data_IF_362403678103
#
_entry.id   IF_362403678103
#
_cell.length_a   1.000
_cell.length_b   1.000
_cell.length_c   1.000
_cell.angle_alpha   90.00
_cell.angle_beta   90.00
_cell.angle_gamma   90.00
#
_symmetry.space_group_name_H-M   'P 1'
#
loop_
_entity.id
_entity.type
_entity.pdbx_description
1 polymer ?
#
# COMPACT_ATOMS: atom_id res chain seq x y z
N UNK A 1 -6.40 -11.68 -9.82
CA UNK A 1 -5.38 -11.76 -10.81
C UNK A 1 -4.90 -11.25 -11.55
N UNK A 2 -4.25 -9.92 -11.17
CA UNK A 2 -2.96 -9.17 -11.91
C UNK A 2 -1.96 -10.58 -12.51
N UNK A 3 -2.20 -11.21 -13.59
CA UNK A 3 -0.70 -11.72 -13.59
C UNK A 3 -0.41 -10.66 -14.28
N UNK A 4 0.71 -10.38 -13.61
CA UNK A 4 2.09 -9.62 -14.73
C UNK A 4 2.22 -10.46 -15.37
N UNK A 5 2.04 -9.78 -17.07
CA UNK A 5 2.73 -11.01 -17.91
C UNK A 5 3.89 -11.05 -17.91
N UNK A 6 4.09 -12.50 -17.60
CA UNK A 6 5.51 -12.98 -17.46
C UNK A 6 6.08 -12.09 -17.85
N UNK A 7 7.33 -11.79 -17.64
CA UNK A 7 8.23 -11.23 -17.87
C UNK A 7 8.98 -12.38 -18.63
N UNK A 8 9.25 -11.90 -20.28
CA UNK A 8 9.86 -13.03 -20.89
C UNK A 8 11.02 -13.25 -20.77
N UNK A 9 11.53 -13.78 -19.59
CA UNK A 9 12.75 -13.84 -19.26
C UNK A 9 14.02 -14.14 -20.91
N UNK A 10 15.10 -13.23 -21.05
CA UNK A 10 15.64 -13.49 -22.28
C UNK A 10 16.50 -15.06 -21.96
N UNK A 11 15.95 -15.68 -23.09
CA UNK A 11 17.16 -17.07 -23.63
C UNK A 11 18.54 -16.78 -23.33
N UNK A 12 18.94 -15.70 -22.95
CA UNK A 12 20.15 -15.87 -22.56
C UNK A 12 20.78 -15.34 -21.30
N UNK A 13 20.48 -16.37 -20.34
CA UNK A 13 21.93 -15.94 -18.89
C UNK A 13 22.80 -16.56 -19.05
N UNK A 14 23.80 -15.96 -18.75
CA UNK A 14 25.22 -16.25 -18.80
C UNK A 14 25.81 -16.45 -16.98
N UNK A 15 25.81 -17.76 -17.05
CA UNK A 15 26.05 -18.30 -15.66
C UNK A 15 26.97 -17.84 -14.73
N UNK A 16 27.80 -17.36 -15.97
CA UNK A 16 29.05 -16.18 -15.14
C UNK A 16 28.53 -15.33 -14.22
N UNK A 17 27.59 -14.58 -14.48
CA UNK A 17 26.88 -13.87 -13.88
C UNK A 17 26.42 -13.92 -12.28
N UNK A 18 26.55 -15.38 -12.21
CA UNK A 18 25.31 -16.12 -10.87
C UNK A 18 26.25 -15.79 -9.80
N UNK A 19 26.94 -16.13 -9.55
CA UNK A 19 28.28 -15.67 -8.20
C UNK A 19 27.88 -14.22 -7.56
N UNK A 20 28.21 -13.13 -8.85
CA UNK A 20 27.78 -11.60 -8.81
C UNK A 20 26.17 -11.73 -8.07
N UNK A 21 25.30 -11.82 -8.75
CA UNK A 21 23.91 -12.10 -8.52
C UNK A 21 23.42 -12.52 -7.01
N UNK A 22 23.95 -13.34 -6.65
CA UNK A 22 23.75 -14.25 -5.19
C UNK A 22 24.50 -12.91 -3.91
N UNK A 23 25.68 -12.40 -4.60
CA UNK A 23 26.82 -11.06 -3.92
C UNK A 23 25.56 -9.94 -4.11
N UNK A 24 25.13 -9.89 -4.86
CA UNK A 24 24.27 -8.32 -5.17
C UNK A 24 23.07 -8.96 -4.28
N UNK A 25 22.44 -10.01 -4.11
CA UNK A 25 21.32 -10.46 -3.28
C UNK A 25 21.81 -10.15 -1.64
N UNK A 26 23.02 -10.79 -1.53
CA UNK A 26 23.33 -10.78 -0.05
C UNK A 26 24.01 -9.12 0.63
N UNK A 27 24.25 -8.62 -0.98
CA UNK A 27 24.39 -7.10 -0.43
C UNK A 27 22.70 -6.09 -0.09
N UNK A 28 21.76 -6.80 -0.67
CA UNK A 28 20.55 -6.52 -0.59
C UNK A 28 20.07 -6.69 1.10
N UNK A 29 20.18 -7.75 1.53
CA UNK A 29 19.88 -8.35 2.86
C UNK A 29 20.29 -7.57 3.95
N UNK A 30 21.94 -6.90 4.10
CA UNK A 30 22.81 -6.12 4.47
C UNK A 30 22.26 -4.89 4.54
N UNK A 31 22.15 -4.01 3.33
CA UNK A 31 21.74 -3.10 3.17
C UNK A 31 20.29 -2.89 3.86
N UNK A 32 19.65 -3.84 3.89
CA UNK A 32 17.91 -4.05 4.39
C UNK A 32 18.32 -4.07 6.16
N UNK A 33 18.72 -4.64 6.33
CA UNK A 33 19.30 -4.63 8.32
C UNK A 33 19.90 -3.14 8.88
N UNK A 34 20.98 -2.70 7.85
CA UNK A 34 21.63 -1.57 7.97
C UNK A 34 20.93 -0.69 8.38
N UNK A 35 19.57 -0.57 7.45
CA UNK A 35 18.34 0.78 7.18
C UNK A 35 17.60 0.49 8.12
N UNK A 36 17.27 -0.61 9.10
CA UNK A 36 16.42 -1.16 10.13
C UNK A 36 14.71 -1.16 8.98
N UNK A 37 15.16 -1.80 8.21
CA UNK A 37 14.16 -2.25 7.27
C UNK A 37 13.30 -1.23 6.70
N UNK A 38 14.08 -0.07 6.77
CA UNK A 38 13.03 1.64 5.89
C UNK A 38 13.75 1.40 4.53
N UNK A 39 12.79 1.29 3.72
CA UNK A 39 13.16 1.38 2.34
C UNK A 39 13.59 3.09 2.13
N UNK A 40 14.38 3.35 1.47
CA UNK A 40 14.81 4.75 0.84
C UNK A 40 15.85 5.09 -0.19
N UNK A 41 15.82 5.75 -0.98
CA UNK A 41 16.95 5.99 -1.88
C UNK A 41 18.18 6.72 -1.54
N UNK A 42 18.93 6.55 -2.14
CA UNK A 42 20.11 7.90 -1.74
C UNK A 42 19.85 9.51 -2.56
N UNK A 43 20.22 10.25 -2.31
CA UNK A 43 20.65 11.73 -2.89
C UNK A 43 20.66 11.51 -4.35
N UNK A 44 20.22 12.41 -5.11
CA UNK A 44 20.04 12.51 -6.36
C UNK A 44 21.71 12.85 -6.41
N UNK A 45 22.28 14.05 -6.49
CA UNK A 45 23.63 14.33 -6.26
C UNK A 45 24.51 12.98 -6.18
N UNK A 46 24.58 11.93 -5.02
CA UNK A 46 25.06 10.85 -5.00
C UNK A 46 24.57 9.78 -5.83
N UNK A 47 23.59 9.42 -6.03
CA UNK A 47 23.39 8.65 -7.31
C UNK A 47 23.60 8.71 -8.78
N UNK A 48 24.10 10.50 -9.36
CA UNK A 48 24.93 10.86 -10.00
C UNK A 48 26.70 10.21 -10.06
N UNK A 49 27.01 11.12 -9.06
CA UNK A 49 28.30 10.49 -8.89
C UNK A 49 28.88 8.78 -8.80
N UNK A 50 27.98 8.37 -8.16
CA UNK A 50 28.15 6.64 -8.65
C UNK A 50 28.06 6.22 -9.91
N UNK A 51 27.05 6.95 -10.71
CA UNK A 51 26.92 6.39 -12.21
C UNK A 51 27.95 7.14 -13.25
N UNK A 52 28.37 8.28 -12.98
CA UNK A 52 29.55 8.75 -13.79
C UNK A 52 31.16 7.98 -13.05
N UNK A 53 31.14 7.45 -11.53
CA UNK A 53 32.08 6.52 -11.38
C UNK A 53 31.88 5.65 -11.62
N UNK A 54 30.96 4.46 -11.94
CA UNK A 54 30.71 2.86 -12.26
C UNK A 54 30.88 2.60 -13.80
N UNK A 55 30.79 4.20 -14.83
CA UNK A 55 30.20 3.78 -16.55
C UNK A 55 28.84 3.60 -16.80
N UNK A 56 28.01 4.17 -15.50
CA UNK A 56 26.54 3.65 -15.87
C UNK A 56 25.50 4.92 -16.13
N UNK A 57 24.28 4.86 -16.76
CA UNK A 57 23.34 5.92 -16.62
C UNK A 57 22.70 6.12 -15.75
N UNK A 58 22.77 7.47 -15.45
CA UNK A 58 21.84 7.79 -14.16
C UNK A 58 20.49 7.44 -13.74
N UNK A 59 19.31 7.58 -14.91
CA UNK A 59 18.27 6.88 -14.48
C UNK A 59 18.34 5.20 -14.50
N UNK A 60 19.50 5.04 -14.90
CA UNK A 60 19.47 3.23 -14.52
C UNK A 60 19.80 2.72 -12.95
N UNK A 61 20.66 3.65 -12.55
CA UNK A 61 21.11 3.78 -11.30
C UNK A 61 19.43 3.88 -10.51
N UNK A 62 19.27 5.31 -10.71
CA UNK A 62 18.32 5.81 -10.20
C UNK A 62 16.75 4.54 -10.11
N UNK A 63 16.87 3.84 -11.20
CA UNK A 63 15.72 2.68 -11.45
C UNK A 63 16.03 1.52 -10.65
N UNK A 64 17.54 1.15 -9.89
CA UNK A 64 17.90 0.13 -9.37
C UNK A 64 17.13 0.35 -7.71
N UNK A 65 17.46 1.31 -7.54
CA UNK A 65 17.40 2.27 -5.83
C UNK A 65 16.17 2.42 -5.71
N UNK A 66 14.98 2.80 -6.94
CA UNK A 66 13.65 3.02 -7.00
C UNK A 66 13.00 1.30 -6.70
N UNK A 67 13.36 0.59 -7.26
CA UNK A 67 13.14 -0.76 -7.09
C UNK A 67 13.40 -1.30 -6.38
N UNK A 68 14.50 -1.44 -5.57
CA UNK A 68 14.87 -1.48 -3.86
C UNK A 68 13.97 -1.33 -3.10
N UNK A 69 13.27 -0.06 -3.33
CA UNK A 69 12.58 0.64 -2.45
C UNK A 69 10.93 -0.07 -2.41
N UNK A 70 10.52 -0.62 -3.56
CA UNK A 70 9.39 -0.96 -3.99
C UNK A 70 9.53 -2.91 -3.23
N UNK A 71 10.09 -3.02 -3.04
CA UNK A 71 10.73 -4.45 -2.45
C UNK A 71 9.18 -5.02 -1.58
N UNK A 72 8.75 -4.32 -0.70
CA UNK A 72 7.16 -4.48 0.21
C UNK A 72 5.99 -4.55 -0.66
N UNK A 73 5.83 -4.15 -1.60
CA UNK A 73 4.50 -3.50 -2.61
C UNK A 73 4.90 -4.86 -3.65
N UNK A 74 6.23 -5.49 -3.54
CA UNK A 74 6.00 -6.65 -4.91
C UNK A 74 5.95 -8.32 -3.47
N UNK A 75 6.07 -7.87 -2.46
CA UNK A 75 4.63 -9.08 -2.01
C UNK A 75 3.80 -10.13 -2.46
N UNK A 76 3.67 -11.22 -2.69
CA UNK A 76 2.63 -12.33 -2.75
C UNK A 76 1.35 -11.63 -2.02
N UNK A 77 0.31 -11.14 -2.65
CA UNK A 77 -0.87 -10.85 -2.31
C UNK A 77 -2.01 -12.14 -2.34
N UNK A 78 -2.75 -12.33 -0.64
CA UNK A 78 -3.44 -12.97 -0.97
C UNK A 78 -4.25 -12.20 -2.09
N UNK A 79 -4.95 -13.44 -2.40
CA UNK A 79 -5.96 -13.33 -3.49
C UNK A 79 -7.64 -14.02 -2.53
N UNK A 80 -8.56 -12.65 -2.29
CA UNK A 80 -9.86 -13.31 -1.68
C UNK A 80 -10.14 -14.94 -2.30
N UNK A 81 -10.56 -16.01 -1.53
CA UNK A 81 -11.11 -16.72 -2.15
C UNK A 81 -12.20 -17.57 -1.39
N UNK A 82 -13.16 -17.76 -1.97
CA UNK A 82 -14.83 -18.46 -1.85
C UNK A 82 -15.42 -17.64 -0.42
N UNK A 83 -16.08 -16.41 -1.16
CA UNK A 83 -16.61 -15.60 -0.23
C UNK A 83 -17.54 -16.02 0.30
N UNK A 84 -17.78 -15.89 2.02
CA UNK A 84 -18.40 -16.69 3.12
C UNK A 84 -19.40 -15.77 3.26
N UNK A 85 -19.60 -14.59 3.66
CA UNK A 85 -20.57 -13.79 4.40
C UNK A 85 -20.53 -12.06 3.99
N UNK A 86 -21.37 -11.23 4.36
CA UNK A 86 -20.90 -9.92 4.98
C UNK A 86 -21.24 -9.96 6.16
N UNK A 87 -20.07 -9.27 7.10
CA UNK A 87 -20.31 -9.14 8.47
C UNK A 87 -20.79 -6.96 8.93
N UNK A 88 -22.02 -7.14 9.05
CA UNK A 88 -22.18 -5.40 9.12
C UNK A 88 -20.79 -5.17 10.70
N UNK A 89 -20.70 -3.59 10.12
CA UNK A 89 -19.79 -2.77 11.29
C UNK A 89 -20.44 -1.61 11.40
N UNK A 90 -21.27 -0.80 9.96
CA UNK A 90 -21.79 -0.16 10.16
C UNK A 90 -20.73 1.32 11.11
N UNK A 91 -20.06 2.00 10.82
CA UNK A 91 -19.16 2.88 11.21
C UNK A 91 -18.87 4.23 10.38
N UNK A 92 -19.03 5.32 11.18
CA UNK A 92 -18.78 6.79 9.88
C UNK A 92 -18.22 7.55 10.62
N UNK A 93 -17.60 8.69 10.57
CA UNK A 93 -16.83 9.81 11.11
C UNK A 93 -16.98 10.98 10.18
N UNK A 94 -17.36 12.07 10.33
CA UNK A 94 -17.09 13.25 9.60
C UNK A 94 -15.88 14.32 9.84
N UNK A 95 -15.09 14.44 8.73
CA UNK A 95 -13.89 15.28 9.51
C UNK A 95 -13.68 16.28 7.66
N UNK A 96 -13.24 17.72 7.96
CA UNK A 96 -13.03 18.38 7.02
C UNK A 96 -14.17 18.03 5.72
N UNK A 97 -15.56 18.52 6.17
CA UNK A 97 -16.96 18.33 5.39
C UNK A 97 -16.84 17.05 4.70
N UNK A 98 -15.94 16.28 4.93
CA UNK A 98 -16.44 14.60 4.43
C UNK A 98 -16.62 13.50 4.97
N UNK A 99 -17.97 12.85 4.96
CA UNK A 99 -18.10 11.44 5.17
C UNK A 99 -17.07 10.45 5.35
N UNK A 100 -16.21 9.73 6.20
CA UNK A 100 -15.72 8.39 6.07
C UNK A 100 -16.65 7.73 6.91
N UNK A 101 -17.07 6.22 6.21
CA UNK A 101 -17.59 5.37 6.59
C UNK A 101 -16.78 3.54 6.34
N UNK A 102 -17.37 3.08 6.88
CA UNK A 102 -17.11 1.22 6.72
C UNK A 102 -18.75 1.02 7.24
N UNK A 103 -19.52 0.31 5.94
CA UNK A 103 -20.68 -0.28 5.93
C UNK A 103 -20.35 -1.90 6.50
N UNK A 104 -19.27 -2.84 5.71
CA UNK A 104 -19.73 -4.64 6.22
C UNK A 104 -18.45 -4.75 5.56
N UNK A 105 -17.60 -5.46 6.51
CA UNK A 105 -16.40 -6.20 6.04
C UNK A 105 -16.75 -8.10 5.07
N UNK A 106 -16.37 -7.70 4.19
CA UNK A 106 -16.61 -9.28 3.39
C UNK A 106 -15.72 -9.93 3.64
N UNK A 107 -16.30 -10.97 4.27
CA UNK A 107 -15.40 -12.34 4.90
C UNK A 107 -15.10 -13.39 3.78
N UNK A 108 -13.72 -14.08 3.55
CA UNK A 108 -13.64 -15.13 2.49
C UNK A 108 -12.86 -16.25 3.63
N UNK A 109 -12.75 -17.33 2.97
CA UNK A 109 -12.38 -18.14 3.90
C UNK A 109 -10.54 -18.64 3.87
N UNK A 110 -9.96 -17.57 3.40
CA UNK A 110 -8.63 -17.07 3.74
C UNK A 110 -8.09 -15.64 3.70
N UNK A 111 -9.29 -14.65 3.63
CA UNK A 111 -9.02 -13.06 4.21
C UNK A 111 -10.18 -12.48 4.30
N UNK A 112 -10.13 -11.59 4.88
CA UNK A 112 -11.47 -10.17 4.85
C UNK A 112 -10.93 -9.44 3.84
N UNK A 113 -12.25 -8.89 3.36
CA UNK A 113 -11.98 -7.35 2.83
C UNK A 113 -12.55 -6.39 3.44
N UNK A 114 -12.30 -5.55 3.45
CA UNK A 114 -12.60 -4.10 4.03
C UNK A 114 -12.69 -2.80 3.06
N UNK A 115 -14.18 -2.52 2.87
CA UNK A 115 -14.17 -0.98 1.93
C UNK A 115 -14.56 0.32 2.83
N UNK A 116 -13.84 1.01 3.23
CA UNK A 116 -14.12 2.63 3.42
C UNK A 116 -14.28 3.56 2.54
N UNK A 117 -15.16 3.62 2.83
CA UNK A 117 -16.21 5.27 1.67
C UNK A 117 -15.63 6.26 2.19
N UNK A 118 -15.73 7.02 1.10
CA UNK A 118 -15.60 8.65 1.64
C UNK A 118 -16.46 9.32 0.83
N UNK A 119 -17.27 9.85 1.29
CA UNK A 119 -18.16 10.79 0.66
C UNK A 119 -18.33 12.21 1.15
N UNK A 120 -18.58 13.53 -0.15
CA UNK A 120 -18.46 15.08 0.11
C UNK A 120 -18.96 15.48 -0.47
N UNK A 121 -19.43 17.05 -0.69
CA UNK A 121 -20.33 17.55 -1.13
C UNK A 121 -19.66 17.82 -2.93
N UNK A 122 -19.86 17.06 -3.89
CA UNK A 122 -19.59 17.24 -5.14
C UNK A 122 -20.21 18.46 -6.03
N UNK A 123 -20.44 19.62 -5.78
CA UNK A 123 -21.19 20.45 -6.13
C UNK A 123 -20.57 21.75 -5.59
N UNK A 124 -20.11 21.79 -4.46
CA UNK A 124 -19.32 22.63 -3.68
C UNK A 124 -18.13 23.72 -4.59
N UNK A 125 -18.69 24.44 -5.02
CA UNK A 125 -17.72 25.33 -6.06
C UNK A 125 -16.44 25.79 -5.19
N UNK A 126 -16.38 26.16 -3.90
CA UNK A 126 -15.39 26.02 -3.21
C UNK A 126 -13.86 24.88 -2.87
N UNK A 127 -14.12 23.72 -3.06
CA UNK A 127 -13.00 22.46 -3.04
C UNK A 127 -13.55 21.43 -3.79
N UNK A 128 -13.39 21.49 -5.08
CA UNK A 128 -13.21 20.71 -5.73
C UNK A 128 -11.54 20.14 -5.38
N UNK A 129 -11.56 19.34 -4.66
CA UNK A 129 -9.83 18.92 -4.14
C UNK A 129 -9.25 18.71 -5.32
N UNK A 130 -8.07 18.86 -5.55
CA UNK A 130 -7.50 18.81 -6.84
C UNK A 130 -7.56 17.40 -6.83
N UNK A 131 -7.87 16.52 -8.01
CA UNK A 131 -7.94 14.67 -8.16
C UNK A 131 -6.51 14.33 -7.11
N UNK A 132 -5.78 15.08 -6.93
CA UNK A 132 -4.43 14.55 -6.39
C UNK A 132 -4.83 14.13 -4.64
N UNK A 133 -5.32 15.20 -4.29
CA UNK A 133 -6.15 15.51 -2.45
C UNK A 133 -6.77 14.44 -2.66
N UNK A 134 -8.08 14.03 -3.66
CA UNK A 134 -8.81 12.46 -3.26
C UNK A 134 -7.97 11.38 -3.23
N UNK A 135 -6.89 11.03 -4.20
CA UNK A 135 -6.15 9.65 -4.43
C UNK A 135 -5.84 9.27 -3.38
N UNK A 136 -5.35 10.00 -2.72
CA UNK A 136 -4.69 10.11 -1.00
C UNK A 136 -4.22 8.84 -0.95
N UNK A 137 -2.78 8.05 -0.56
CA UNK A 137 -2.93 6.95 -0.05
C UNK A 137 -3.02 6.20 0.78
N UNK A 138 -4.27 5.67 1.08
CA UNK A 138 -4.28 5.05 2.26
C UNK A 138 -3.75 3.84 2.97
N UNK A 139 -3.48 3.62 4.15
CA UNK A 139 -2.42 2.38 4.53
C UNK A 139 -3.78 1.87 5.63
N UNK A 140 -4.08 0.58 5.97
CA UNK A 140 -5.31 0.14 6.82
C UNK A 140 -4.09 -0.18 8.15
N UNK A 141 -4.44 -0.45 8.97
CA UNK A 141 -3.84 -0.85 9.90
C UNK A 141 -4.69 -1.41 11.48
N UNK A 142 -4.52 -2.60 11.59
CA UNK A 142 -5.36 -3.09 12.79
C UNK A 142 -4.45 -4.15 13.75
N UNK A 143 -4.96 -4.13 14.66
CA UNK A 143 -3.75 -4.69 16.22
C UNK A 143 -3.99 -5.96 15.93
N UNK A 144 -2.79 -7.08 16.36
CA UNK A 144 -2.61 -8.19 16.63
C UNK A 144 -1.90 -8.76 15.38
N UNK A 145 -1.38 -8.15 14.51
CA UNK A 145 -0.74 -8.78 13.51
C UNK A 145 -0.94 -9.11 12.07
N UNK A 146 -2.48 -8.28 12.22
CA UNK A 146 -2.99 -8.89 10.53
C UNK A 146 -2.08 -7.76 9.39
N UNK A 147 -1.55 -8.48 8.43
CA UNK A 147 -1.53 -8.01 7.23
C UNK A 147 -2.55 -7.53 5.98
N UNK A 148 -2.26 -5.79 6.05
CA UNK A 148 -3.51 -5.10 5.15
C UNK A 148 -2.71 -4.62 4.54
N UNK A 149 -3.53 -5.08 3.19
CA UNK A 149 -3.38 -4.40 2.02
C UNK A 149 -4.44 -3.72 1.09
N UNK A 150 -3.61 -2.46 0.66
CA UNK A 150 -4.50 -1.77 -0.39
C UNK A 150 -5.18 -2.21 -1.52
N UNK A 151 -5.58 -2.66 -1.87
CA UNK A 151 -6.34 -3.15 -3.50
C UNK A 151 -6.54 -2.43 -4.11
N UNK A 152 -6.84 -1.07 -4.43
CA UNK A 152 -6.89 -0.12 -4.71
C UNK A 152 -8.30 0.69 -4.41
N UNK A 153 -8.68 1.99 -4.96
CA UNK A 153 -9.12 3.37 -4.95
C UNK A 153 -9.99 3.53 -6.32
N UNK A 154 -11.40 3.72 -6.00
CA UNK A 154 -12.06 3.97 -7.22
C UNK A 154 -13.11 5.09 -7.06
N UNK A 155 -13.71 5.99 -7.84
CA UNK A 155 -14.49 7.30 -7.13
C UNK A 155 -14.80 8.24 -8.42
N UNK A 156 -15.17 9.06 -7.54
CA UNK A 156 -15.91 10.30 -9.05
C UNK A 156 -16.36 11.15 -8.16
N UNK A 157 -17.03 12.37 -8.84
CA UNK A 157 -18.22 13.23 -8.05
C UNK A 157 -18.21 13.22 -6.61
N UNK A 158 -18.00 13.79 -5.56
CA UNK A 158 -18.68 13.32 -4.32
C UNK A 158 -18.00 12.21 -3.78
N UNK A 159 -17.73 10.97 -4.04
CA UNK A 159 -17.07 9.75 -3.44
C UNK A 159 -16.50 9.16 -3.52
N UNK A 160 -15.46 8.16 -2.81
CA UNK A 160 -14.44 7.63 -3.61
C UNK A 160 -14.96 6.42 -2.27
N UNK A 161 -13.56 5.22 -2.69
CA UNK A 161 -14.10 3.96 -1.94
C UNK A 161 -12.75 3.38 -2.17
N UNK A 162 -11.96 3.08 -1.22
CA UNK A 162 -10.80 2.45 -0.86
C UNK A 162 -10.77 0.94 0.15
N UNK A 163 -10.69 -0.17 -1.35
CA UNK A 163 -10.63 -1.52 -0.87
C UNK A 163 -9.22 -1.79 -0.01
N UNK A 164 -9.29 -2.73 1.02
CA UNK A 164 -8.22 -3.49 1.66
C UNK A 164 -8.48 -4.89 1.78
N UNK A 165 -7.05 -5.47 1.66
CA UNK A 165 -7.22 -7.19 1.98
C UNK A 165 -6.45 -7.44 3.29
N UNK A 166 -7.49 -7.72 4.60
CA UNK A 166 -6.54 -8.14 5.43
C UNK A 166 -6.54 -9.86 5.71
N UNK A 167 -5.28 -10.30 6.08
CA UNK A 167 -5.17 -11.53 6.45
C UNK A 167 -3.86 -11.81 7.59
N UNK A 168 -4.68 -12.84 8.67
CA UNK A 168 -5.89 -13.78 8.63
C UNK A 168 -6.97 -13.42 8.29
N UNK A 169 -8.01 -13.74 8.32
CA UNK A 169 -9.17 -13.31 8.21
C UNK A 169 -9.68 -12.69 9.21
N UNK A 170 -10.51 -11.38 9.40
CA UNK A 170 -11.10 -11.11 10.74
C UNK A 170 -11.98 -11.49 11.40
N UNK A 171 -12.07 -12.00 12.84
CA UNK A 171 -13.37 -12.69 13.67
C UNK A 171 -14.65 -11.85 12.79
N UNK A 172 -15.58 -12.92 13.38
CA UNK A 172 -16.94 -12.90 12.94
C UNK A 172 -17.63 -11.74 14.19
N UNK A 173 -16.70 -10.93 15.17
CA UNK A 173 -17.17 -10.11 15.86
C UNK A 173 -16.45 -8.71 15.96
N UNK A 174 -16.69 -7.91 15.42
CA UNK A 174 -16.12 -6.92 14.66
C UNK A 174 -16.08 -6.14 15.56
N UNK A 175 -16.63 -5.73 16.73
CA UNK A 175 -16.89 -4.93 17.88
C UNK A 175 -16.00 -4.58 18.31
N UNK A 176 -15.11 -4.96 19.07
CA UNK A 176 -13.55 -4.89 19.61
C UNK A 176 -12.18 -4.62 18.80
N UNK A 177 -12.55 -4.57 17.29
CA UNK A 177 -11.35 -4.21 16.54
C UNK A 177 -11.86 -2.96 16.55
N UNK A 178 -9.99 -2.16 16.47
CA UNK A 178 -10.02 -0.85 16.04
C UNK A 178 -9.33 -0.61 14.74
N UNK A 179 -9.89 -0.22 13.54
CA UNK A 179 -9.64 -0.27 12.67
C UNK A 179 -9.15 1.51 12.57
N UNK A 180 -7.39 1.27 11.68
CA UNK A 180 -6.71 2.93 11.94
C UNK A 180 -6.67 2.99 10.40
N UNK A 181 -6.75 4.26 9.51
CA UNK A 181 -6.82 4.15 8.31
C UNK A 181 -5.66 5.41 8.58
N UNK A 182 -4.19 5.56 7.92
CA UNK A 182 -3.16 6.50 7.94
C UNK A 182 -3.20 6.47 6.25
N UNK A 183 -3.15 8.31 6.02
CA UNK A 183 -2.76 8.66 4.19
C UNK A 183 -1.50 8.83 4.72
N UNK A 184 -1.24 8.62 3.37
CA UNK A 184 0.30 8.85 2.71
C UNK A 184 0.11 10.12 1.90
N UNK A 185 0.86 10.96 1.36
CA UNK A 185 1.15 11.67 0.20
C UNK A 185 1.82 11.14 -1.13
N UNK A 186 2.50 9.83 -1.00
CA UNK A 186 2.72 8.72 -2.17
C UNK A 186 2.65 7.44 -1.99
N UNK A 187 2.33 7.06 -3.14
CA UNK A 187 1.92 5.48 -3.28
C UNK A 187 2.67 4.60 -2.19
N UNK A 188 4.10 4.60 -2.30
CA UNK A 188 4.86 3.66 -1.54
C UNK A 188 4.80 4.00 0.28
N UNK A 189 4.16 4.95 0.82
CA UNK A 189 3.79 4.89 2.11
C UNK A 189 4.83 5.53 3.00
N UNK A 190 5.84 6.29 2.29
CA UNK A 190 7.33 6.81 3.50
C UNK A 190 7.15 8.34 3.32
N UNK A 191 5.69 9.02 2.79
CA UNK A 191 5.48 10.71 3.69
C UNK A 191 4.34 10.56 4.12
N UNK A 192 4.20 10.17 5.28
CA UNK A 192 2.79 10.38 6.31
C UNK A 192 1.85 11.93 5.66
N UNK A 193 0.90 12.19 5.52
CA UNK A 193 0.53 13.29 5.80
C UNK A 193 0.10 13.75 6.82
N UNK A 194 0.48 13.00 8.12
CA UNK A 194 -0.21 13.44 9.46
C UNK A 194 -1.76 13.14 9.66
N UNK A 195 -2.47 12.72 8.67
CA UNK A 195 -3.70 12.63 8.34
C UNK A 195 -4.36 11.11 8.81
N UNK A 196 -4.97 11.16 9.99
CA UNK A 196 -5.41 9.43 10.48
C UNK A 196 -6.45 9.14 10.75
N UNK A 197 -7.52 8.21 10.38
CA UNK A 197 -8.81 7.97 10.82
C UNK A 197 -8.89 6.79 11.47
N UNK A 198 -9.23 7.18 13.00
CA UNK A 198 -9.76 5.78 13.91
C UNK A 198 -11.07 5.87 13.77
N UNK A 199 -11.51 4.47 13.52
CA UNK A 199 -12.73 3.51 13.57
C UNK A 199 -12.61 2.55 15.19
N UNK A 200 -12.82 3.48 16.35
CA UNK A 200 -12.81 3.25 17.26
C UNK A 200 -13.70 1.67 17.34
N UNK A 201 -13.45 0.72 18.60
CA UNK A 201 -14.54 -0.02 18.83
C UNK A 201 -15.65 0.43 19.41
N UNK A 202 -16.74 -0.45 19.33
CA UNK A 202 -18.46 0.46 19.48
C UNK A 202 -18.57 -0.69 21.11
N UNK A 203 -18.06 0.56 21.95
CA UNK A 203 -18.45 -0.06 23.10
C UNK A 203 -19.74 0.54 23.74
N UNK A 204 -21.12 -0.15 24.33
CA UNK A 204 -21.85 0.37 24.88
C UNK A 204 -21.67 1.21 25.76
#
# INVERSE_FOLDING_TARGET
MCRIKQFRYPEHYDQRAAPYDEKFLSLLIERKTAADNKPGTPPEDQLEQWAEKYGLYPDFVKAIFGTIRMEEELRPRAEPEDFIKYVPVMRSVERDGKLYSMTAVKQYSNASVITMAVEWDGTAEEHVPGRYDLMGHFRLYIEGGYDCRARGAKGGNGSMSYTFTVVPPLPENLEEISFVFERFEDPFGQEPSGFELKFNPIRE
#
